data_IF_305701294395
#
_entry.id   IF_305701294395
#
_cell.length_a   1.000
_cell.length_b   1.000
_cell.length_c   1.000
_cell.angle_alpha   90.00
_cell.angle_beta   90.00
_cell.angle_gamma   90.00
#
_symmetry.space_group_name_H-M   'P 1'
#
loop_
_entity.id
_entity.type
_entity.pdbx_description
1 polymer ?
#
# COMPACT_ATOMS: atom_id res chain seq x y z
N UNK A 1 -12.24 4.38 -6.08
CA UNK A 1 -12.52 4.63 -5.25
C UNK A 1 -11.57 5.72 -4.44
N UNK A 2 -11.26 7.17 -5.04
CA UNK A 2 -10.21 8.25 -4.31
C UNK A 2 -10.75 8.55 -3.17
N UNK A 3 -10.05 7.85 -2.24
CA UNK A 3 -10.81 8.06 -0.20
C UNK A 3 -9.85 8.57 -0.21
N UNK A 4 -10.27 9.92 0.90
CA UNK A 4 -9.76 11.11 1.20
C UNK A 4 -8.35 11.74 1.01
N UNK A 5 -8.64 13.28 0.71
CA UNK A 5 -8.04 14.18 -0.02
C UNK A 5 -7.90 14.74 1.62
N UNK A 6 -6.41 14.75 2.01
CA UNK A 6 -5.69 15.18 3.01
C UNK A 6 -5.11 16.35 3.04
N UNK A 7 -5.39 17.23 3.77
CA UNK A 7 -5.02 18.80 3.80
C UNK A 7 -3.76 18.56 4.98
N UNK A 8 -2.49 18.76 4.24
CA UNK A 8 -0.93 18.69 4.62
C UNK A 8 -0.93 19.44 5.67
N UNK A 9 -1.43 20.83 6.21
CA UNK A 9 -0.85 21.82 6.82
C UNK A 9 -2.51 21.28 8.33
N UNK A 10 -3.09 20.69 8.47
CA UNK A 10 -4.29 20.63 8.94
C UNK A 10 -4.00 18.94 9.65
N UNK A 11 -3.95 18.16 8.98
CA UNK A 11 -3.60 16.95 9.21
C UNK A 11 -2.91 15.87 9.53
N UNK A 12 -1.91 16.68 9.62
CA UNK A 12 -0.39 15.77 9.93
C UNK A 12 -0.73 15.09 11.52
N UNK A 13 -1.08 15.41 12.53
CA UNK A 13 -1.33 14.94 13.91
C UNK A 13 -2.22 13.20 13.63
N UNK A 14 -3.25 13.55 12.26
CA UNK A 14 -4.07 12.52 12.14
C UNK A 14 -3.47 11.53 11.48
N UNK A 15 -2.58 12.18 10.01
CA UNK A 15 -1.72 11.26 9.42
C UNK A 15 -0.68 10.49 10.48
N UNK A 16 -0.01 10.88 11.43
CA UNK A 16 0.96 10.62 12.29
C UNK A 16 0.53 9.44 12.90
N UNK A 17 -0.74 9.71 13.41
CA UNK A 17 -1.19 8.37 14.27
C UNK A 17 -1.66 7.09 13.06
N UNK A 18 -1.67 7.12 12.11
CA UNK A 18 -1.89 6.01 11.39
C UNK A 18 -0.60 5.32 11.06
N UNK A 19 0.71 5.74 11.64
CA UNK A 19 1.94 5.20 12.32
C UNK A 19 2.50 4.49 13.42
N UNK A 20 2.23 3.27 14.38
CA UNK A 20 1.85 3.34 15.41
C UNK A 20 3.42 3.22 16.21
N UNK A 21 4.27 3.15 15.44
CA UNK A 21 6.26 3.51 16.20
C UNK A 21 6.26 4.49 16.69
N UNK A 22 5.94 5.68 15.61
CA UNK A 22 5.89 7.10 15.92
C UNK A 22 5.19 7.67 17.22
N UNK A 23 4.82 6.34 17.54
CA UNK A 23 4.32 6.87 19.13
C UNK A 23 5.51 6.52 20.46
N UNK A 24 6.50 5.93 19.88
CA UNK A 24 6.97 5.45 20.73
C UNK A 24 8.48 5.87 20.41
N UNK A 25 8.94 5.97 18.98
CA UNK A 25 10.40 6.88 19.06
C UNK A 25 10.26 7.84 17.39
N UNK A 26 11.48 8.39 18.05
CA UNK A 26 11.97 9.47 16.92
C UNK A 26 12.28 8.89 15.56
N UNK A 27 11.85 8.34 14.48
CA UNK A 27 12.13 7.32 13.40
C UNK A 27 12.65 8.37 12.47
N UNK A 28 13.99 8.11 12.42
CA UNK A 28 14.79 9.03 11.75
C UNK A 28 15.51 7.77 10.59
N UNK A 29 14.94 7.01 9.87
CA UNK A 29 15.39 6.06 8.86
C UNK A 29 13.92 5.82 8.04
N UNK A 30 13.19 6.79 7.66
CA UNK A 30 12.13 6.06 6.32
C UNK A 30 12.55 6.23 5.26
N UNK A 31 13.83 6.93 4.82
CA UNK A 31 14.08 6.28 3.30
C UNK A 31 14.99 5.01 2.91
N UNK A 32 15.17 4.10 4.05
CA UNK A 32 15.79 3.04 3.71
C UNK A 32 14.50 2.16 4.07
N UNK A 33 13.48 2.26 5.37
CA UNK A 33 12.55 1.47 5.12
C UNK A 33 11.06 2.36 6.09
N UNK A 34 10.10 2.69 5.02
CA UNK A 34 9.18 3.24 5.33
C UNK A 34 8.49 2.27 6.67
N UNK A 35 7.94 3.72 8.09
CA UNK A 35 6.93 3.12 8.79
C UNK A 35 5.88 2.75 8.63
N UNK A 36 5.83 1.07 9.02
CA UNK A 36 4.62 0.50 8.67
C UNK A 36 3.14 1.32 9.29
N UNK A 37 2.25 1.94 8.25
CA UNK A 37 0.69 2.10 8.70
C UNK A 37 0.32 0.57 9.19
N UNK A 38 -0.91 1.65 10.30
CA UNK A 38 -1.93 0.60 10.52
C UNK A 38 -2.72 -0.13 9.61
N UNK A 39 -3.15 0.49 8.66
CA UNK A 39 -4.31 -0.16 7.94
C UNK A 39 -3.23 -1.68 7.36
N UNK A 40 -1.87 -1.59 7.23
CA UNK A 40 -1.08 -2.63 6.51
C UNK A 40 -1.62 -4.31 7.07
N UNK A 41 -1.50 -4.26 8.13
CA UNK A 41 -1.88 -5.08 9.44
C UNK A 41 -3.64 -5.97 8.96
N UNK A 42 -4.77 -5.03 8.71
CA UNK A 42 -6.05 -5.56 8.33
C UNK A 42 -5.80 -6.24 6.77
N UNK A 43 -5.08 -5.05 5.79
CA UNK A 43 -4.74 -5.71 4.57
C UNK A 43 -4.12 -7.23 4.48
N UNK A 44 -3.42 -7.33 5.36
CA UNK A 44 -2.76 -8.90 5.27
C UNK A 44 -3.62 -9.84 5.55
N UNK A 45 -4.52 -9.58 6.59
CA UNK A 45 -5.79 -10.29 7.17
C UNK A 45 -6.19 -11.08 6.77
N UNK A 46 -6.77 -9.87 5.54
CA UNK A 46 -7.83 -9.38 4.73
C UNK A 46 -7.15 -10.59 3.46
N UNK A 47 -6.51 -10.82 2.88
CA UNK A 47 -5.14 -11.28 1.76
C UNK A 47 -5.37 -12.15 2.48
N UNK A 48 -4.88 -13.07 3.54
CA UNK A 48 -4.81 -14.25 4.26
C UNK A 48 -6.11 -14.91 4.39
N UNK A 49 -7.53 -14.03 5.04
CA UNK A 49 -9.07 -14.35 5.12
C UNK A 49 -9.04 -15.28 3.37
N UNK A 50 -8.77 -14.55 2.32
CA UNK A 50 -9.43 -14.40 1.54
C UNK A 50 -8.58 -15.67 0.64
N UNK A 51 -7.62 -16.36 1.20
CA UNK A 51 -6.92 -17.63 0.69
C UNK A 51 -7.59 -18.90 1.68
N UNK A 52 -7.79 -18.51 2.58
CA UNK A 52 -8.51 -19.65 3.60
C UNK A 52 -10.06 -20.18 2.91
N UNK A 53 -10.64 -19.01 2.79
CA UNK A 53 -11.68 -19.09 2.39
C UNK A 53 -12.00 -19.41 0.82
N UNK A 54 -11.16 -18.84 0.37
CA UNK A 54 -11.81 -18.80 -1.56
C UNK A 54 -10.82 -20.03 -2.21
N UNK A 55 -9.45 -20.08 -1.09
CA UNK A 55 -8.13 -21.25 -2.21
C UNK A 55 -7.74 -20.53 -3.63
N UNK A 56 -7.42 -21.55 -4.26
CA UNK A 56 -7.03 -20.90 -5.90
C UNK A 56 -8.06 -20.05 -6.59
N UNK A 57 -9.64 -19.97 -6.13
CA UNK A 57 -10.56 -19.06 -6.77
C UNK A 57 -10.28 -17.55 -6.41
N UNK A 58 -9.51 -17.16 -5.60
CA UNK A 58 -9.21 -15.96 -5.03
C UNK A 58 -8.59 -15.17 -6.36
N UNK A 59 -7.48 -16.10 -6.81
CA UNK A 59 -6.84 -15.92 -8.38
C UNK A 59 -8.15 -14.58 -9.77
N UNK A 60 -8.94 -15.20 -9.72
CA UNK A 60 -9.45 -14.55 -10.59
C UNK A 60 -10.28 -13.60 -10.01
N UNK A 61 -11.04 -13.42 -8.75
CA UNK A 61 -11.83 -12.96 -7.64
C UNK A 61 -10.96 -11.66 -7.74
N UNK A 62 -9.87 -11.59 -7.13
CA UNK A 62 -9.23 -10.49 -6.60
C UNK A 62 -7.09 -10.42 -6.85
N UNK A 63 -7.02 -11.74 -6.84
CA UNK A 63 -5.29 -11.26 -7.28
C UNK A 63 -4.74 -11.15 -8.56
N UNK A 64 -5.58 -11.77 -10.15
CA UNK A 64 -5.17 -10.95 -10.61
C UNK A 64 -4.84 -9.82 -11.24
N UNK A 65 -5.91 -8.90 -11.08
CA UNK A 65 -6.44 -7.46 -11.28
C UNK A 65 -4.89 -6.59 -9.62
N UNK A 66 -4.78 -7.36 -8.84
CA UNK A 66 -4.05 -6.95 -7.83
C UNK A 66 -2.77 -6.14 -8.03
N UNK A 67 -1.87 -6.66 -8.81
CA UNK A 67 -0.47 -5.91 -9.07
C UNK A 67 -0.90 -4.93 -9.98
N UNK A 68 -1.86 -4.87 -11.13
CA UNK A 68 -2.33 -3.55 -12.05
C UNK A 68 -3.50 -2.08 -11.06
N UNK A 69 -3.59 -3.03 -10.35
CA UNK A 69 -4.31 -2.04 -9.67
C UNK A 69 -3.63 -1.04 -8.82
N UNK A 70 -2.41 -1.67 -8.24
CA UNK A 70 -1.61 -1.53 -7.08
C UNK A 70 -0.70 -0.09 -8.07
N UNK A 71 -0.13 -0.92 -9.07
CA UNK A 71 0.70 0.23 -10.01
C UNK A 71 -0.03 1.28 -10.84
N UNK A 72 -1.35 1.15 -10.97
CA UNK A 72 -2.25 2.42 -11.27
C UNK A 72 -2.43 3.49 -10.05
N UNK A 73 -2.19 3.12 -9.23
CA UNK A 73 -2.16 3.68 -7.56
C UNK A 73 -0.68 4.41 -7.81
N UNK A 74 0.44 3.87 -8.02
CA UNK A 74 1.60 4.57 -7.85
C UNK A 74 1.72 5.07 -9.25
N UNK A 75 1.04 5.43 -10.50
CA UNK A 75 1.42 5.74 -11.45
C UNK A 75 1.16 7.44 -11.67
N UNK A 76 0.09 7.62 -10.52
CA UNK A 76 -0.53 8.94 -10.29
C UNK A 76 0.91 9.66 -9.24
N UNK A 77 1.40 8.79 -8.37
CA UNK A 77 2.75 9.74 -7.70
C UNK A 77 3.82 10.24 -8.47
N UNK A 78 4.03 8.97 -9.62
CA UNK A 78 5.03 9.04 -10.43
C UNK A 78 5.01 9.98 -11.89
N UNK A 79 3.21 10.39 -12.22
CA UNK A 79 3.02 11.17 -13.33
C UNK A 79 2.99 10.37 -14.33
N UNK A 80 2.58 9.02 -14.32
CA UNK A 80 2.53 8.04 -15.20
C UNK A 80 0.97 7.90 -15.32
N UNK A 81 0.52 7.37 -16.82
CA UNK A 81 -0.73 7.07 -17.41
C UNK A 81 -1.46 5.95 -16.68
N UNK A 82 -2.43 5.57 -16.72
CA UNK A 82 -3.20 4.13 -16.41
C UNK A 82 -2.51 3.20 -17.40
N UNK A 83 -2.56 1.78 -16.73
CA UNK A 83 -1.75 0.83 -17.20
C UNK A 83 -0.25 1.16 -17.73
N UNK A 84 0.77 2.14 -17.30
CA UNK A 84 1.64 2.17 -17.52
C UNK A 84 2.76 1.98 -16.59
N UNK A 85 2.40 1.25 -15.31
CA UNK A 85 2.86 1.09 -14.05
C UNK A 85 2.87 -0.46 -13.48
N UNK A 86 3.40 -1.20 -13.25
CA UNK A 86 2.99 -2.41 -12.82
C UNK A 86 4.43 -2.89 -11.63
N UNK A 87 3.54 -3.44 -10.80
CA UNK A 87 4.43 -4.29 -9.57
C UNK A 87 5.47 -5.03 -9.62
N UNK A 88 6.76 -5.10 -9.18
CA UNK A 88 7.19 -6.24 -9.46
C UNK A 88 7.93 -6.62 -7.79
N UNK A 89 8.52 -8.33 -7.59
CA UNK A 89 8.90 -8.44 -6.47
C UNK A 89 10.05 -7.76 -5.84
N UNK A 90 10.72 -7.05 -6.43
CA UNK A 90 11.35 -6.20 -5.78
C UNK A 90 12.52 -5.45 -7.10
N UNK A 91 13.29 -4.32 -6.68
CA UNK A 91 13.66 -3.35 -7.31
C UNK A 91 14.90 -4.13 -8.66
N UNK A 92 15.98 -4.79 -7.85
CA UNK A 92 16.71 -5.58 -8.67
C UNK A 92 15.92 -6.05 -10.04
N UNK A 93 15.28 -6.91 -9.89
CA UNK A 93 14.60 -7.88 -10.80
C UNK A 93 13.42 -6.72 -12.02
N UNK A 94 13.47 -4.91 -11.53
CA UNK A 94 13.22 -3.98 -12.59
C UNK A 94 13.97 -4.00 -13.84
N UNK A 95 14.12 -4.50 -15.40
CA UNK A 95 14.56 -3.81 -15.93
C UNK A 95 13.77 -4.22 -17.22
#
# INVERSE_FOLDING_TARGET
MIQKSWDLEKDLETIRREFPILEHCTYLISNSLGAAPRKTHEELDRYYSLWVEEGVSAWENEWWDLSRNVGNRVAILIGAGEDEVTMMTNATQCH
#
